data_IF_023009025588
#
_entry.id   IF_023009025588
#
_cell.length_a   1.000
_cell.length_b   1.000
_cell.length_c   1.000
_cell.angle_alpha   90.00
_cell.angle_beta   90.00
_cell.angle_gamma   90.00
#
_symmetry.space_group_name_H-M   'P 1'
#
loop_
_entity.id
_entity.type
_entity.pdbx_description
1 polymer ?
#
# COMPACT_ATOMS: atom_id res chain seq x y z
N UNK A 1 6.82 -10.44 -7.16
CA UNK A 1 7.79 -9.77 -7.85
C UNK A 1 8.68 -10.04 -9.09
N UNK A 2 8.84 -9.24 -9.80
CA UNK A 2 9.87 -9.81 -10.62
C UNK A 2 11.60 -9.66 -11.03
N UNK A 3 12.24 -9.10 -9.48
CA UNK A 3 13.33 -9.24 -9.54
C UNK A 3 13.74 -10.18 -8.52
N UNK A 4 14.73 -11.24 -9.19
CA UNK A 4 15.29 -11.72 -8.38
C UNK A 4 15.78 -11.47 -6.79
N UNK A 5 16.54 -10.57 -6.71
CA UNK A 5 17.11 -10.19 -5.76
C UNK A 5 16.10 -9.79 -4.68
N UNK A 6 14.37 -9.36 -5.15
CA UNK A 6 13.30 -8.78 -4.41
C UNK A 6 12.88 -10.23 -3.23
N UNK A 7 12.90 -11.52 -4.43
CA UNK A 7 12.54 -12.61 -4.42
C UNK A 7 13.01 -13.36 -2.88
N UNK A 8 14.73 -13.26 -3.15
CA UNK A 8 15.50 -13.58 -2.22
C UNK A 8 15.05 -13.42 -1.26
N UNK A 9 15.08 -11.96 -0.81
CA UNK A 9 14.63 -10.83 0.50
C UNK A 9 13.41 -10.96 1.13
N UNK A 10 12.13 -11.39 0.24
CA UNK A 10 11.07 -11.91 0.44
C UNK A 10 10.89 -13.32 1.05
N UNK A 11 11.52 -14.35 0.80
CA UNK A 11 12.14 -15.43 1.22
C UNK A 11 12.49 -15.21 2.54
N UNK A 12 13.85 -14.36 2.87
CA UNK A 12 14.19 -14.48 3.58
C UNK A 12 13.59 -14.03 5.03
N UNK A 13 12.26 -12.76 4.90
CA UNK A 13 11.47 -12.74 5.69
C UNK A 13 10.29 -14.10 6.02
N UNK A 14 10.93 -15.70 5.77
CA UNK A 14 10.61 -16.65 6.66
C UNK A 14 11.20 -16.99 8.12
N UNK A 15 12.39 -16.41 7.97
CA UNK A 15 13.36 -16.86 8.72
C UNK A 15 13.62 -15.80 10.34
N UNK A 16 12.64 -14.99 9.70
CA UNK A 16 12.24 -13.60 11.03
C UNK A 16 11.08 -13.96 12.11
N UNK A 17 11.22 -14.20 13.30
CA UNK A 17 11.03 -14.33 14.86
C UNK A 17 10.43 -13.13 15.14
N UNK A 18 9.47 -12.82 15.31
CA UNK A 18 8.81 -11.65 16.61
C UNK A 18 8.51 -12.41 17.44
N UNK A 19 8.63 -11.27 18.68
CA UNK A 19 8.09 -11.51 19.81
C UNK A 19 7.04 -10.50 19.97
N UNK A 20 6.13 -10.92 21.19
CA UNK A 20 4.33 -10.51 21.31
C UNK A 20 4.84 -8.89 21.29
N UNK A 21 6.05 -8.55 21.81
CA UNK A 21 6.88 -6.60 21.87
C UNK A 21 6.69 -6.40 20.58
N UNK A 22 7.20 -6.87 19.89
CA UNK A 22 7.62 -6.42 18.59
C UNK A 22 6.11 -6.81 17.54
N UNK A 23 5.57 -7.21 17.77
CA UNK A 23 4.34 -7.52 17.29
C UNK A 23 3.59 -6.09 17.66
N UNK A 24 3.39 -6.17 19.24
CA UNK A 24 2.63 -4.77 19.43
C UNK A 24 3.69 -3.65 19.24
N UNK A 25 4.66 -3.36 19.15
CA UNK A 25 5.42 -2.06 18.75
C UNK A 25 4.70 -1.87 17.17
N UNK A 26 4.80 -2.97 15.86
CA UNK A 26 5.15 -2.44 14.87
C UNK A 26 3.59 -2.87 14.63
N UNK A 27 2.64 -2.89 15.20
CA UNK A 27 1.27 -2.78 14.99
C UNK A 27 0.83 -1.28 15.24
N UNK A 28 1.13 -0.90 16.96
CA UNK A 28 1.17 0.27 16.94
C UNK A 28 1.58 1.96 16.00
N UNK A 29 3.00 1.23 15.19
CA UNK A 29 3.71 2.43 14.60
C UNK A 29 3.03 2.71 13.04
N UNK A 30 1.75 2.23 12.94
CA UNK A 30 0.86 1.88 11.68
C UNK A 30 -0.75 2.49 12.44
N UNK A 31 -0.39 3.85 12.52
CA UNK A 31 -2.45 4.08 12.98
C UNK A 31 -3.45 3.72 11.71
N UNK A 32 -4.25 3.04 12.96
CA UNK A 32 -5.49 2.19 12.37
C UNK A 32 -6.48 3.26 11.05
N UNK A 33 -6.28 4.58 11.57
CA UNK A 33 -6.97 5.75 11.13
C UNK A 33 -6.49 6.21 9.49
N UNK A 34 -5.17 5.57 9.25
CA UNK A 34 -4.37 5.42 7.87
C UNK A 34 -5.14 4.67 7.08
N UNK A 35 -5.70 3.05 7.68
CA UNK A 35 -6.11 2.34 6.69
C UNK A 35 -7.10 2.53 5.80
N UNK A 36 -8.03 3.80 6.27
CA UNK A 36 -9.34 3.97 5.63
C UNK A 36 -8.75 4.93 4.31
N UNK A 37 -8.30 4.47 4.00
CA UNK A 37 -7.01 4.64 2.40
C UNK A 37 -8.61 4.94 1.41
N UNK A 38 -8.67 5.94 0.25
CA UNK A 38 -9.35 5.95 -1.01
C UNK A 38 -9.17 4.44 -1.67
N UNK A 39 -10.15 4.26 -2.66
CA UNK A 39 -10.13 3.34 -3.65
C UNK A 39 -9.29 2.82 -4.52
N UNK A 40 -8.46 4.22 -4.77
CA UNK A 40 -7.41 4.55 -5.58
C UNK A 40 -6.33 5.41 -4.86
N UNK A 41 -5.24 4.39 -5.19
CA UNK A 41 -3.78 5.11 -4.36
C UNK A 41 -3.42 6.46 -4.95
N UNK A 42 -3.04 6.88 -3.54
CA UNK A 42 -2.83 8.92 -3.50
C UNK A 42 -2.42 8.87 -4.71
N UNK A 43 -2.66 9.76 -5.68
CA UNK A 43 -2.42 10.50 -7.00
C UNK A 43 -2.76 9.98 -7.72
N UNK A 44 -3.50 8.48 -8.08
CA UNK A 44 -4.29 8.11 -8.99
C UNK A 44 -5.70 8.50 -9.25
N UNK A 45 -6.01 9.23 -8.80
CA UNK A 45 -7.38 9.70 -8.30
C UNK A 45 -8.25 10.34 -9.73
N UNK A 46 -7.00 11.28 -10.56
CA UNK A 46 -7.32 11.61 -11.56
C UNK A 46 -7.42 10.38 -12.94
N UNK A 47 -7.17 9.65 -12.64
CA UNK A 47 -7.15 8.22 -13.67
C UNK A 47 -8.98 7.72 -13.38
N UNK A 48 -9.40 8.33 -12.35
CA UNK A 48 -10.89 7.87 -12.10
C UNK A 48 -12.00 8.57 -12.87
N UNK A 49 -13.18 8.21 -13.02
CA UNK A 49 -14.67 8.36 -13.45
C UNK A 49 -14.71 9.93 -13.41
N UNK A 50 -14.32 10.31 -12.38
CA UNK A 50 -14.64 11.83 -11.62
C UNK A 50 -13.79 12.44 -12.28
N UNK A 51 -12.94 12.44 -13.14
CA UNK A 51 -12.21 13.55 -13.96
C UNK A 51 -12.25 13.23 -15.16
N UNK A 52 -13.29 12.18 -16.00
CA UNK A 52 -13.26 11.93 -17.38
C UNK A 52 -14.39 12.83 -18.14
N UNK A 53 -14.14 13.99 -17.84
CA UNK A 53 -14.94 15.08 -18.64
C UNK A 53 -14.83 15.65 -20.47
N UNK A 54 -15.84 15.85 -20.71
CA UNK A 54 -15.49 16.31 -22.31
C UNK A 54 -15.23 17.62 -22.63
N UNK A 55 -15.26 18.11 -23.21
CA UNK A 55 -15.11 19.59 -23.76
C UNK A 55 -16.73 19.79 -24.36
N UNK A 56 -17.67 20.62 -23.94
CA UNK A 56 -18.78 21.47 -24.42
C UNK A 56 -18.71 21.20 -25.84
N UNK A 57 -19.94 20.73 -26.95
CA UNK A 57 -20.06 20.70 -28.12
C UNK A 57 -19.93 22.33 -28.21
N UNK A 58 -19.40 23.40 -29.14
CA UNK A 58 -19.92 24.29 -29.65
C UNK A 58 -21.02 23.90 -31.12
#
# INVERSE_FOLDING_TARGET
TTKIKNLDQNLGALAVKLSEEDLKEISAAVPLDDVAGSRYYNGLDHASWKFANTPPKV
#
